data_IF_644643527681
#
_entry.id   IF_644643527681
#
_cell.length_a   1.000
_cell.length_b   1.000
_cell.length_c   1.000
_cell.angle_alpha   90.00
_cell.angle_beta   90.00
_cell.angle_gamma   90.00
#
_symmetry.space_group_name_H-M   'P 1'
#
loop_
_entity.id
_entity.type
_entity.pdbx_description
1 polymer ?
#
# COMPACT_ATOMS: atom_id res chain seq x y z
N UNK A 1 -10.79 18.54 12.43
CA UNK A 1 -10.62 17.61 10.86
C UNK A 1 -11.25 16.43 11.09
N UNK A 2 -12.21 16.19 10.38
CA UNK A 2 -12.32 14.87 10.35
C UNK A 2 -11.59 13.65 9.66
N UNK A 3 -11.27 13.14 10.30
CA UNK A 3 -10.42 11.85 9.20
C UNK A 3 -11.19 10.89 8.54
N UNK A 4 -11.80 11.16 7.53
CA UNK A 4 -12.43 10.41 6.53
C UNK A 4 -11.59 9.10 6.16
N UNK A 5 -11.83 8.26 6.40
CA UNK A 5 -10.78 6.83 6.12
C UNK A 5 -11.30 6.68 4.48
N UNK A 6 -9.77 7.10 4.04
CA UNK A 6 -9.60 7.32 2.73
C UNK A 6 -9.93 5.65 2.06
N UNK A 7 -10.34 5.57 0.82
CA UNK A 7 -10.49 4.23 0.22
C UNK A 7 -9.04 3.73 0.13
N UNK A 8 -9.39 2.33 0.15
CA UNK A 8 -8.04 1.78 -0.45
C UNK A 8 -7.08 2.63 -1.63
N UNK A 9 -7.70 2.67 -2.56
CA UNK A 9 -7.73 3.21 -4.09
C UNK A 9 -7.11 4.76 -3.65
N UNK A 10 -7.73 5.34 -2.78
CA UNK A 10 -6.97 6.78 -2.46
C UNK A 10 -5.83 6.72 -2.00
N UNK A 11 -6.03 5.90 -1.11
CA UNK A 11 -4.45 5.59 0.24
C UNK A 11 -2.76 5.17 -1.47
N UNK A 12 -3.62 4.10 -1.85
CA UNK A 12 -2.77 3.97 -3.27
C UNK A 12 -2.42 4.77 -4.54
N UNK A 13 -3.65 5.73 -4.52
CA UNK A 13 -2.64 6.57 -5.60
C UNK A 13 -1.81 7.67 -4.36
N UNK A 14 -1.88 8.31 -3.45
CA UNK A 14 -1.08 8.94 -2.92
C UNK A 14 0.05 8.52 -2.60
N UNK A 15 0.20 7.10 -2.33
CA UNK A 15 1.42 6.37 -2.13
C UNK A 15 2.20 6.39 -3.36
N UNK A 16 1.71 6.02 -4.81
CA UNK A 16 2.32 6.17 -5.86
C UNK A 16 2.90 7.56 -6.47
N UNK A 17 1.55 8.81 -5.81
CA UNK A 17 2.00 9.62 -6.71
C UNK A 17 2.70 10.92 -5.71
N UNK A 18 2.75 10.48 -4.09
CA UNK A 18 3.34 11.36 -3.78
C UNK A 18 4.25 10.37 -2.51
N UNK A 19 4.42 9.48 -1.79
CA UNK A 19 5.33 9.19 -1.19
C UNK A 19 6.59 8.48 -2.26
N UNK A 20 6.03 7.80 -2.98
CA UNK A 20 7.38 7.09 -3.97
C UNK A 20 8.09 8.22 -5.05
N UNK A 21 7.42 9.51 -5.45
CA UNK A 21 8.56 10.36 -5.72
C UNK A 21 9.07 11.17 -4.82
N UNK A 22 8.67 11.60 -3.77
CA UNK A 22 8.97 12.35 -2.65
C UNK A 22 9.63 12.28 -1.51
N UNK A 23 9.21 10.89 -0.93
CA UNK A 23 9.65 10.95 0.36
C UNK A 23 11.09 9.47 -0.28
N UNK A 24 10.49 8.70 -0.77
CA UNK A 24 11.60 7.42 -1.17
C UNK A 24 12.52 7.57 -2.25
N UNK A 25 12.27 8.86 -3.55
CA UNK A 25 12.38 9.77 -4.57
C UNK A 25 12.37 8.84 -5.30
N UNK A 26 12.01 8.03 -5.57
CA UNK A 26 11.69 6.57 -6.68
C UNK A 26 12.04 6.90 -8.59
N UNK A 27 12.81 6.47 -9.34
CA UNK A 27 12.93 6.69 -10.33
C UNK A 27 11.39 6.76 -11.08
N UNK A 28 11.04 7.24 -12.41
CA UNK A 28 9.92 7.31 -12.80
C UNK A 28 9.77 5.76 -13.76
N UNK A 29 10.64 5.14 -13.98
CA UNK A 29 10.79 3.83 -13.71
C UNK A 29 9.95 2.84 -13.27
N UNK A 30 10.65 3.57 -11.96
CA UNK A 30 10.38 2.74 -10.36
C UNK A 30 9.04 2.28 -10.43
N UNK A 31 8.53 3.95 -10.48
CA UNK A 31 7.12 4.42 -10.21
C UNK A 31 5.86 3.12 -10.97
N UNK A 32 6.26 3.43 -12.38
CA UNK A 32 5.49 3.06 -13.26
C UNK A 32 5.71 1.62 -13.31
N UNK A 33 6.87 0.55 -12.66
CA UNK A 33 6.73 -0.48 -12.34
C UNK A 33 5.80 -0.97 -11.11
N UNK A 34 6.00 -0.12 -10.27
CA UNK A 34 5.12 -0.29 -8.71
C UNK A 34 3.13 -0.32 -9.47
N UNK A 35 2.64 0.79 -10.44
CA UNK A 35 1.61 0.79 -10.63
C UNK A 35 1.07 -0.46 -11.26
N UNK A 36 2.14 -1.20 -12.46
CA UNK A 36 1.63 -2.16 -12.77
C UNK A 36 1.46 -3.37 -12.24
N UNK A 37 2.29 -3.55 -10.92
CA UNK A 37 2.46 -4.77 -10.32
C UNK A 37 1.06 -4.24 -9.12
N UNK A 38 0.92 -3.38 -8.68
CA UNK A 38 -0.64 -2.81 -8.20
C UNK A 38 -1.77 -3.60 -8.48
N UNK A 39 -1.70 -2.81 -10.26
CA UNK A 39 -2.90 -3.37 -11.07
C UNK A 39 -3.16 -4.96 -11.24
N UNK A 40 -2.26 -5.72 -11.71
CA UNK A 40 -1.80 -7.03 -11.68
C UNK A 40 -2.38 -7.44 -10.38
N UNK A 41 -1.88 -7.03 -9.03
CA UNK A 41 -2.67 -7.29 -7.70
C UNK A 41 -3.98 -7.69 -7.27
N UNK A 42 -4.09 -6.05 -7.76
CA UNK A 42 -5.53 -6.00 -7.52
C UNK A 42 -6.64 -6.69 -8.35
N UNK A 43 -6.17 -6.67 -9.67
CA UNK A 43 -6.81 -7.86 -10.74
C UNK A 43 -6.64 -9.36 -10.17
N UNK A 44 -6.06 -9.78 -9.55
CA UNK A 44 -5.59 -10.99 -9.63
C UNK A 44 -6.77 -11.40 -8.14
N UNK A 45 -6.88 -10.32 -7.15
CA UNK A 45 -7.53 -10.50 -5.94
C UNK A 45 -8.99 -10.52 -5.99
N UNK A 46 -9.29 -9.77 -7.09
CA UNK A 46 -10.33 -9.63 -7.48
C UNK A 46 -11.33 -11.06 -8.23
N UNK A 47 -10.31 -11.29 -9.55
CA UNK A 47 -10.61 -12.63 -9.95
C UNK A 47 -10.83 -14.02 -9.28
N UNK A 48 -9.98 -14.08 -8.71
CA UNK A 48 -8.78 -15.38 -8.31
C UNK A 48 -9.72 -15.50 -6.50
N UNK A 49 -9.80 -14.33 -5.66
CA UNK A 49 -10.09 -13.93 -4.39
C UNK A 49 -11.56 -13.70 -4.39
N UNK A 50 -12.09 -13.45 -5.18
CA UNK A 50 -13.22 -12.35 -5.36
C UNK A 50 -13.64 -11.31 -3.57
N UNK A 51 -12.48 -10.71 -4.03
CA UNK A 51 -11.77 -9.49 -2.73
C UNK A 51 -11.99 -8.33 -3.65
N UNK A 52 -12.70 -7.78 -3.36
CA UNK A 52 -12.90 -5.90 -3.93
C UNK A 52 -12.39 -5.22 -2.82
N UNK A 53 -11.55 -4.37 -4.03
CA UNK A 53 -10.24 -3.55 -3.18
C UNK A 53 -10.65 -2.64 -2.38
N UNK A 54 -12.50 -1.67 -2.70
CA UNK A 54 -12.52 -1.64 -1.59
C UNK A 54 -13.29 -1.44 -0.07
N UNK A 55 -13.18 -3.10 0.20
CA UNK A 55 -14.31 -3.69 1.16
C UNK A 55 -13.35 -4.21 1.74
N UNK A 56 -11.75 -4.95 1.36
CA UNK A 56 -10.87 -6.02 2.35
C UNK A 56 -9.76 -5.46 2.46
N UNK A 57 -9.22 -4.54 1.82
CA UNK A 57 -7.53 -4.22 1.27
C UNK A 57 -7.46 -3.13 2.22
N UNK A 58 -6.11 -3.09 3.26
CA UNK A 58 -5.66 -2.24 3.73
C UNK A 58 -3.89 -1.99 3.34
N UNK A 59 -4.01 -0.50 2.84
CA UNK A 59 -2.29 -0.45 2.60
C UNK A 59 -1.67 0.39 3.54
N UNK A 60 -0.92 0.11 4.16
CA UNK A 60 -0.28 0.56 5.79
C UNK A 60 1.51 0.30 5.32
N UNK A 61 1.78 2.41 5.22
CA UNK A 61 3.04 2.19 5.51
C UNK A 61 3.59 2.27 6.74
N UNK A 62 4.25 1.36 6.72
CA UNK A 62 5.11 0.96 8.38
C UNK A 62 5.99 2.01 8.49
N UNK A 63 6.20 2.77 9.22
CA UNK A 63 7.30 3.23 10.05
C UNK A 63 8.93 2.07 10.23
N UNK A 64 10.27 2.92 9.94
CA UNK A 64 10.81 1.84 10.29
C UNK A 64 10.87 1.06 11.46
N UNK A 65 10.39 1.64 12.54
CA UNK A 65 10.47 1.22 13.80
C UNK A 65 9.42 -0.41 13.89
N UNK A 66 8.86 0.17 12.95
CA UNK A 66 7.24 -0.94 13.08
C UNK A 66 8.07 -2.81 13.35
N UNK A 67 9.14 -3.00 12.30
CA UNK A 67 9.87 -4.06 12.13
C UNK A 67 10.08 -4.70 13.87
N UNK A 68 10.69 -3.91 14.65
CA UNK A 68 11.37 -4.21 15.78
C UNK A 68 10.06 -4.60 16.51
N UNK A 69 8.84 -4.18 16.62
CA UNK A 69 8.35 -4.52 17.76
C UNK A 69 7.45 -6.15 17.41
N UNK A 70 7.77 -6.11 15.78
CA UNK A 70 6.77 -7.75 15.72
C UNK A 70 8.10 -8.58 16.02
N UNK A 71 9.21 -8.58 16.05
CA UNK A 71 10.14 -9.24 16.27
C UNK A 71 9.95 -9.73 18.26
N UNK A 72 9.29 -8.42 18.81
CA UNK A 72 9.67 -8.64 20.16
C UNK A 72 7.85 -9.95 20.64
N UNK A 73 7.20 -9.58 20.03
CA UNK A 73 5.67 -10.27 20.26
C UNK A 73 6.13 -11.61 19.75
N UNK A 74 7.34 -12.13 19.42
CA UNK A 74 7.73 -13.93 19.25
C UNK A 74 8.31 -14.22 20.24
N UNK A 75 8.56 -13.11 21.72
CA UNK A 75 9.61 -13.63 23.12
C UNK A 75 8.64 -13.24 24.07
N UNK A 76 7.59 -13.01 23.94
CA UNK A 76 6.68 -12.79 25.13
C UNK A 76 4.92 -14.12 24.57
#
# INVERSE_FOLDING_TARGET
MKHKASSFLELLNSFVTEYLPGAVGASPNTIKSYKAAFRLLLKYMYQEKSISADQKLKLQILPCWAHINKALSFYA
#
